data_IF_376823889670
#
_entry.id   IF_376823889670
#
_cell.length_a   1.000
_cell.length_b   1.000
_cell.length_c   1.000
_cell.angle_alpha   90.00
_cell.angle_beta   90.00
_cell.angle_gamma   90.00
#
_symmetry.space_group_name_H-M   'P 1'
#
loop_
_entity.id
_entity.type
_entity.pdbx_description
1 polymer ?
#
# COMPACT_ATOMS: atom_id res chain seq x y z
N UNK A 1 -42.21 7.64 33.92
CA UNK A 1 -41.42 6.89 32.57
C UNK A 1 -40.72 7.38 32.17
N UNK A 2 -38.92 6.79 32.47
CA UNK A 2 -37.85 7.26 32.65
C UNK A 2 -37.36 7.01 30.95
N UNK A 3 -37.21 8.41 29.84
CA UNK A 3 -36.76 7.75 28.92
C UNK A 3 -35.59 7.62 28.85
N UNK A 4 -34.98 6.58 28.43
CA UNK A 4 -33.69 5.93 27.99
C UNK A 4 -33.37 6.68 26.44
N UNK A 5 -32.60 7.74 27.05
CA UNK A 5 -32.06 8.00 25.42
C UNK A 5 -30.57 7.45 25.05
N UNK A 6 -30.84 6.54 23.31
CA UNK A 6 -29.93 6.20 23.42
C UNK A 6 -28.99 6.76 22.68
N UNK A 7 -27.60 6.74 22.77
CA UNK A 7 -26.64 7.72 22.62
C UNK A 7 -26.04 6.82 21.45
N UNK A 8 -26.24 6.48 19.91
CA UNK A 8 -25.75 5.61 18.69
C UNK A 8 -24.33 7.04 18.51
N UNK A 9 -23.27 7.01 18.92
CA UNK A 9 -22.29 7.72 18.50
C UNK A 9 -21.38 6.45 17.33
N UNK A 10 -21.55 6.86 15.95
CA UNK A 10 -21.11 6.97 14.82
C UNK A 10 -19.47 7.32 14.88
N UNK A 11 -18.31 6.81 15.35
CA UNK A 11 -17.27 7.22 15.49
C UNK A 11 -16.78 6.29 13.94
N UNK A 12 -17.24 6.64 12.79
CA UNK A 12 -16.49 6.41 11.54
C UNK A 12 -15.30 7.34 11.55
N UNK A 13 -14.57 6.79 12.29
CA UNK A 13 -13.06 7.73 12.36
C UNK A 13 -12.77 7.41 10.19
N UNK A 14 -12.18 8.50 9.45
CA UNK A 14 -12.42 7.99 8.18
C UNK A 14 -10.55 7.89 7.94
N UNK A 15 -10.46 6.52 7.95
CA UNK A 15 -8.77 6.26 7.81
C UNK A 15 -8.27 6.97 6.30
N UNK A 16 -7.48 7.81 6.66
CA UNK A 16 -6.83 8.17 5.81
C UNK A 16 -5.20 7.20 5.23
N UNK A 17 -5.62 7.12 4.22
CA UNK A 17 -4.63 6.29 3.38
C UNK A 17 -3.93 6.48 2.73
N UNK A 18 -2.04 6.72 2.37
CA UNK A 18 -1.18 7.16 1.22
C UNK A 18 -0.31 5.80 1.02
N UNK A 19 -0.26 6.16 -0.31
CA UNK A 19 0.89 5.31 -1.07
C UNK A 19 1.91 6.19 -1.82
N UNK A 20 3.70 5.90 -0.77
CA UNK A 20 4.01 7.02 -2.01
C UNK A 20 5.08 6.26 -2.77
N UNK A 21 5.92 6.59 -3.36
CA UNK A 21 6.77 5.59 -4.22
C UNK A 21 8.25 6.30 -3.29
N UNK A 22 9.43 5.85 -2.99
CA UNK A 22 10.13 6.31 -2.58
C UNK A 22 11.90 5.80 -3.14
N UNK A 23 12.91 6.54 -1.99
CA UNK A 23 14.07 5.45 -2.91
C UNK A 23 15.12 4.70 -1.33
N UNK A 24 15.82 4.13 -2.11
CA UNK A 24 16.33 3.27 -0.63
C UNK A 24 16.96 3.56 0.10
N UNK A 25 16.73 4.89 0.83
CA UNK A 25 16.64 5.65 1.74
C UNK A 25 15.72 5.61 2.73
N UNK A 26 14.47 5.40 2.32
CA UNK A 26 12.81 5.22 2.32
C UNK A 26 12.64 7.23 2.13
N UNK A 27 13.44 7.84 1.49
CA UNK A 27 12.46 9.32 1.10
C UNK A 27 11.80 9.38 0.09
N UNK A 28 10.53 10.07 0.34
CA UNK A 28 9.36 10.30 -0.82
C UNK A 28 10.29 10.63 -2.08
N UNK A 29 9.66 10.35 -3.31
CA UNK A 29 10.64 11.34 -4.55
C UNK A 29 9.52 11.80 -5.21
N UNK A 30 10.26 12.54 -5.64
CA UNK A 30 9.03 13.69 -6.68
C UNK A 30 8.36 13.00 -7.65
N UNK A 31 6.68 13.71 -7.66
CA UNK A 31 6.01 13.44 -8.89
C UNK A 31 6.54 13.32 -10.37
N UNK A 32 6.31 12.47 -11.20
CA UNK A 32 7.05 12.54 -12.57
C UNK A 32 8.64 11.88 -12.43
N UNK A 33 9.38 11.93 -11.35
CA UNK A 33 10.39 11.14 -11.72
C UNK A 33 10.27 9.81 -12.58
N UNK A 34 11.48 9.69 -13.52
CA UNK A 34 11.74 8.48 -14.18
C UNK A 34 12.13 7.23 -13.56
N UNK A 35 12.11 6.60 -13.92
CA UNK A 35 13.27 4.74 -13.44
C UNK A 35 13.38 4.01 -14.39
N UNK A 36 14.73 3.77 -14.30
CA UNK A 36 15.78 2.73 -15.01
C UNK A 36 14.58 1.06 -15.04
N UNK A 37 14.59 0.27 -15.85
CA UNK A 37 15.11 -1.59 -15.73
C UNK A 37 15.70 -1.40 -15.06
N UNK A 38 16.00 -2.75 -14.13
CA UNK A 38 16.62 -3.37 -13.55
C UNK A 38 17.09 -2.31 -11.46
N UNK A 39 16.59 -1.14 -11.63
CA UNK A 39 16.17 -0.72 -10.42
C UNK A 39 15.29 -1.20 -9.71
N UNK A 40 15.03 -1.80 -8.68
CA UNK A 40 13.70 -1.95 -7.66
C UNK A 40 13.51 -0.45 -7.06
N UNK A 41 11.95 -0.59 -6.99
CA UNK A 41 11.37 0.27 -6.66
C UNK A 41 10.66 0.30 -5.16
N UNK A 42 10.80 1.32 -4.72
CA UNK A 42 9.91 1.53 -3.21
C UNK A 42 8.99 2.13 -2.73
N UNK A 43 8.33 1.81 -1.97
CA UNK A 43 7.12 1.84 -1.71
C UNK A 43 6.65 1.80 -0.23
N UNK A 44 5.92 3.10 0.22
CA UNK A 44 5.31 3.12 1.67
C UNK A 44 3.52 3.53 1.66
N UNK A 45 3.34 2.29 1.82
CA UNK A 45 2.00 2.33 2.25
C UNK A 45 1.80 2.93 3.57
N UNK A 46 0.78 3.90 4.08
CA UNK A 46 0.50 4.67 5.56
C UNK A 46 -0.64 4.72 5.33
N UNK A 47 -0.83 4.83 6.91
CA UNK A 47 -2.34 5.28 7.70
C UNK A 47 -2.15 6.15 8.79
N UNK A 48 -2.52 7.54 8.72
CA UNK A 48 -2.23 8.85 9.86
C UNK A 48 -3.04 8.55 10.97
N UNK A 49 -3.87 7.07 11.13
CA UNK A 49 -4.46 7.06 12.39
C UNK A 49 -5.26 5.58 12.98
N UNK A 50 -4.62 4.97 13.61
CA UNK A 50 -5.28 3.33 13.53
C UNK A 50 -5.56 3.66 15.00
N UNK A 51 -7.00 2.69 15.63
CA UNK A 51 -7.28 2.15 16.80
C UNK A 51 -6.43 1.08 17.34
N UNK A 52 -6.86 1.06 18.63
CA UNK A 52 -5.75 0.24 19.55
C UNK A 52 -6.08 -1.54 18.57
N UNK A 53 -4.88 -2.49 18.27
CA UNK A 53 -5.11 -3.55 17.62
C UNK A 53 -5.18 -3.63 16.28
N UNK A 54 -5.25 -2.55 15.74
CA UNK A 54 -5.72 -2.31 14.24
C UNK A 54 -3.98 -2.34 13.66
N UNK A 55 -3.87 -2.67 12.41
CA UNK A 55 -2.56 -3.06 11.54
C UNK A 55 -3.02 -2.92 9.83
N UNK A 56 -2.07 -2.08 9.18
CA UNK A 56 -2.38 -1.47 7.89
C UNK A 56 -1.63 -3.19 6.76
N UNK A 57 -2.39 -3.61 6.11
CA UNK A 57 -1.82 -4.49 5.34
C UNK A 57 -2.35 -4.21 3.69
N UNK A 58 -1.55 -4.16 2.66
CA UNK A 58 -1.85 -4.11 1.47
C UNK A 58 -2.63 -5.42 1.09
N UNK A 59 -3.71 -5.45 0.41
CA UNK A 59 -4.58 -6.60 -0.09
C UNK A 59 -4.11 -6.60 -1.33
N UNK A 60 -4.21 -6.03 -1.87
CA UNK A 60 -3.65 -5.71 -3.61
C UNK A 60 -3.14 -5.10 -4.54
N UNK A 61 -2.22 -5.33 -5.23
CA UNK A 61 -1.65 -3.93 -6.02
C UNK A 61 -1.11 -4.20 -7.16
N UNK A 62 -1.08 -3.58 -7.90
CA UNK A 62 -1.11 -3.72 -9.48
C UNK A 62 -0.78 -2.11 -10.46
N UNK A 63 -0.30 -2.80 -11.59
CA UNK A 63 0.06 -1.71 -12.56
C UNK A 63 -0.32 -1.89 -13.89
N UNK A 64 -0.41 -0.51 -14.07
CA UNK A 64 -1.43 -0.43 -15.54
C UNK A 64 -0.25 0.22 -16.45
N UNK A 65 -0.10 0.39 -17.82
CA UNK A 65 0.36 1.60 -18.73
C UNK A 65 -0.26 2.77 -18.85
N UNK A 66 -1.51 3.12 -18.22
CA UNK A 66 -1.73 4.56 -18.05
C UNK A 66 -2.55 4.91 -16.81
N UNK A 67 -2.71 6.24 -16.77
CA UNK A 67 -3.07 6.85 -15.19
C UNK A 67 -4.52 6.09 -15.29
N UNK A 68 -5.33 5.37 -16.05
CA UNK A 68 -6.81 4.69 -15.25
C UNK A 68 -6.11 3.53 -15.09
N UNK A 69 -6.29 3.28 -13.68
CA UNK A 69 -6.70 1.65 -12.75
C UNK A 69 -7.64 0.70 -13.41
N UNK A 70 -8.46 1.19 -14.44
CA UNK A 70 -9.24 0.36 -15.04
C UNK A 70 -8.16 -0.37 -16.29
N UNK A 71 -7.47 0.24 -16.64
CA UNK A 71 -6.97 -0.06 -18.05
C UNK A 71 -6.46 -1.41 -18.26
N UNK A 72 -6.17 -2.62 -19.32
CA UNK A 72 -5.46 -3.58 -19.09
C UNK A 72 -4.40 -3.09 -20.20
N UNK A 73 -3.19 -3.90 -20.52
CA UNK A 73 -3.06 -5.22 -19.43
C UNK A 73 -3.18 -4.34 -18.29
N UNK A 74 -3.42 -5.75 -17.26
CA UNK A 74 -2.94 -5.19 -15.22
C UNK A 74 -1.73 -6.38 -15.08
N UNK A 75 -1.01 -5.73 -14.39
CA UNK A 75 0.18 -6.91 -14.05
C UNK A 75 0.11 -7.06 -12.41
N UNK A 76 -0.23 -7.69 -11.75
CA UNK A 76 -0.37 -7.92 -10.47
C UNK A 76 1.19 -8.34 -10.02
N UNK A 77 1.11 -7.09 -9.04
CA UNK A 77 2.98 -6.82 -7.93
C UNK A 77 2.49 -7.58 -6.60
N UNK A 78 0.68 -7.61 -5.61
CA UNK A 78 0.41 -8.33 -4.81
C UNK A 78 -0.99 -8.57 -4.85
N UNK A 79 -1.24 -9.72 -4.82
CA UNK A 79 -2.61 -10.19 -5.10
C UNK A 79 -3.11 -11.50 -3.95
N UNK A 80 -3.90 -12.13 -4.14
CA UNK A 80 -4.21 -13.37 -2.90
C UNK A 80 -4.42 -12.90 -1.92
N UNK A 81 -4.77 -11.97 -1.89
CA UNK A 81 -4.95 -11.15 0.05
C UNK A 81 -3.57 -11.03 0.53
N UNK A 82 -3.22 -10.21 -0.19
CA UNK A 82 -1.59 -9.64 0.20
C UNK A 82 -0.19 -10.59 -0.25
N UNK A 83 -0.54 -11.39 -0.79
CA UNK A 83 0.89 -12.65 -1.26
C UNK A 83 1.35 -11.33 -2.32
N UNK A 84 2.98 -11.37 -2.21
CA UNK A 84 3.35 -10.35 -3.89
C UNK A 84 3.96 -11.24 -4.19
N UNK A 85 3.11 -11.53 -5.63
CA UNK A 85 3.23 -12.12 -6.54
C UNK A 85 4.24 -12.10 -7.58
N UNK A 86 4.74 -10.86 -7.42
CA UNK A 86 6.03 -10.66 -8.38
C UNK A 86 6.86 -10.92 -7.62
N UNK A 87 7.26 -11.46 -6.63
CA UNK A 87 8.52 -12.29 -6.37
C UNK A 87 8.08 -14.26 -6.91
N UNK A 88 7.48 -14.48 -7.47
CA UNK A 88 7.65 -15.63 -7.99
C UNK A 88 7.94 -15.62 -9.26
N UNK A 89 8.87 -14.65 -9.94
CA UNK A 89 8.80 -14.54 -11.23
C UNK A 89 10.55 -14.67 -10.98
N UNK A 90 10.88 -15.28 -11.75
CA UNK A 90 12.49 -16.13 -11.71
C UNK A 90 13.26 -14.65 -12.34
N UNK A 91 14.38 -14.50 -10.86
CA UNK A 91 15.28 -13.77 -10.73
C UNK A 91 15.03 -12.28 -9.96
N UNK A 92 13.18 -12.38 -10.07
CA UNK A 92 12.83 -11.01 -8.88
C UNK A 92 13.51 -11.38 -7.17
N UNK A 93 13.32 -9.93 -6.82
CA UNK A 93 13.84 -9.99 -5.64
C UNK A 93 12.77 -8.66 -4.39
N UNK A 94 11.80 -8.74 -5.21
CA UNK A 94 10.37 -8.39 -5.24
C UNK A 94 10.54 -8.61 -3.34
N UNK A 95 9.98 -7.66 -2.66
CA UNK A 95 9.46 -8.41 -1.03
C UNK A 95 8.99 -7.02 0.05
N UNK A 96 8.16 -7.22 0.91
CA UNK A 96 7.53 -6.81 1.60
C UNK A 96 9.04 -6.23 3.18
N UNK A 97 8.80 -5.74 3.37
CA UNK A 97 9.95 -5.40 4.41
C UNK A 97 8.99 -4.93 6.07
N UNK A 98 9.85 -4.76 7.54
CA UNK A 98 9.47 -4.65 8.42
C UNK A 98 8.98 -3.62 8.57
N UNK A 99 7.72 -3.44 9.06
CA UNK A 99 7.18 -1.30 9.32
C UNK A 99 6.50 -1.93 10.85
N UNK A 100 6.36 -0.41 11.07
CA UNK A 100 5.37 -0.57 12.11
C UNK A 100 3.78 -0.54 12.08
N UNK A 101 2.90 -0.97 12.79
CA UNK A 101 1.21 -1.35 12.29
C UNK A 101 0.58 -0.05 11.61
N UNK A 102 1.16 0.86 11.37
CA UNK A 102 0.34 2.06 10.41
C UNK A 102 1.59 2.49 9.19
N UNK A 103 2.24 1.20 8.96
CA UNK A 103 3.17 1.51 7.61
C UNK A 103 3.62 0.31 7.04
N UNK A 104 3.24 -0.06 5.76
CA UNK A 104 3.25 -1.15 4.90
C UNK A 104 4.87 -0.46 3.93
N UNK A 105 5.87 -1.31 4.17
CA UNK A 105 6.77 -0.85 3.27
C UNK A 105 7.09 -2.77 2.16
N UNK A 106 7.31 -1.81 1.34
CA UNK A 106 7.87 -3.11 0.07
C UNK A 106 8.45 -2.51 -0.85
N UNK A 107 9.17 -3.33 -1.48
CA UNK A 107 10.06 -3.11 -2.80
C UNK A 107 9.48 -4.09 -4.21
N UNK A 108 9.56 -3.53 -5.59
CA UNK A 108 9.06 -4.15 -6.67
C UNK A 108 10.63 -3.84 -7.59
N UNK A 109 10.55 -5.26 -7.97
CA UNK A 109 11.33 -5.24 -9.51
C UNK A 109 11.04 -5.00 -10.58
N UNK A 110 11.54 -4.15 -11.22
CA UNK A 110 11.17 -3.77 -12.38
C UNK A 110 12.14 -4.42 -14.21
#
# INVERSE_FOLDING_TARGET
>A
QVQHTTFLKGIKSKLTFSLSICNADWKPIPSGHTFLLGEPLYFVAQVRTLMAGERLYVDSCYATSSEDPGSLPKVDIISNYGCMTDSWREGSSSRFLSGKSSVVKFSVDT
#
